data_IF_781906946169
#
_entry.id   IF_781906946169
#
_cell.length_a   1.000
_cell.length_b   1.000
_cell.length_c   1.000
_cell.angle_alpha   90.00
_cell.angle_beta   90.00
_cell.angle_gamma   90.00
#
_symmetry.space_group_name_H-M   'P 1'
#
loop_
_entity.id
_entity.type
_entity.pdbx_description
1 polymer ?
#
# COMPACT_ATOMS: atom_id res chain seq x y z
N UNK A 1 -15.75 12.74 20.27
CA UNK A 1 -14.82 13.51 18.82
C UNK A 1 -15.23 13.74 17.73
N UNK A 2 -14.81 15.15 17.14
CA UNK A 2 -15.50 15.26 15.56
C UNK A 2 -14.77 14.65 14.69
N UNK A 3 -16.01 13.75 13.93
CA UNK A 3 -15.35 13.29 12.70
C UNK A 3 -14.34 14.78 12.22
N UNK A 4 -13.09 14.26 11.47
CA UNK A 4 -12.49 15.01 10.78
C UNK A 4 -12.52 14.70 9.36
N UNK A 5 -12.74 15.78 8.67
CA UNK A 5 -13.07 16.43 7.40
C UNK A 5 -12.26 15.59 6.65
N UNK A 6 -12.35 14.99 5.80
CA UNK A 6 -11.26 13.95 4.90
C UNK A 6 -10.43 15.65 4.09
N UNK A 7 -11.35 16.38 3.91
CA UNK A 7 -10.17 17.23 2.99
C UNK A 7 -9.44 17.56 3.95
N UNK A 8 -9.49 18.28 5.59
CA UNK A 8 -8.66 18.67 6.20
C UNK A 8 -7.29 17.84 6.19
N UNK A 9 -8.27 16.34 6.33
CA UNK A 9 -6.92 15.03 6.39
C UNK A 9 -6.27 15.14 4.86
N UNK A 10 -6.41 15.09 3.43
CA UNK A 10 -5.75 14.90 2.73
C UNK A 10 -4.78 16.58 2.46
N UNK A 11 -5.09 17.85 3.10
CA UNK A 11 -4.81 19.27 2.51
C UNK A 11 -3.70 19.17 3.72
N UNK A 12 -3.76 18.79 5.54
CA UNK A 12 -2.61 18.21 6.02
C UNK A 12 -1.59 17.14 5.94
N UNK A 13 -1.90 16.07 5.26
CA UNK A 13 -0.78 15.37 5.04
C UNK A 13 0.25 15.44 4.74
N UNK A 14 1.25 15.20 5.29
CA UNK A 14 2.53 15.18 4.54
C UNK A 14 3.50 13.67 4.18
N UNK A 15 4.36 14.03 3.42
CA UNK A 15 5.45 12.96 3.90
C UNK A 15 6.11 12.83 4.86
N UNK A 16 6.54 12.27 6.08
CA UNK A 16 7.53 12.67 7.07
C UNK A 16 9.04 11.56 6.46
N UNK A 17 9.66 12.45 7.27
CA UNK A 17 11.49 11.62 7.24
C UNK A 17 11.52 11.75 8.37
N UNK A 18 10.87 12.39 9.76
CA UNK A 18 11.57 12.46 10.63
C UNK A 18 10.34 11.50 11.55
N UNK A 19 10.94 10.86 12.65
CA UNK A 19 10.17 9.57 13.44
C UNK A 19 10.68 9.77 14.65
N UNK A 20 9.46 9.57 15.92
CA UNK A 20 9.99 9.52 17.16
C UNK A 20 9.92 7.70 17.18
N UNK A 21 11.29 7.39 17.48
CA UNK A 21 12.25 6.02 17.39
C UNK A 21 11.24 5.70 19.13
N UNK A 22 10.92 6.25 19.82
CA UNK A 22 10.46 5.65 21.22
C UNK A 22 8.83 5.16 21.06
N UNK A 23 8.22 5.99 19.58
CA UNK A 23 7.26 5.09 19.69
C UNK A 23 6.66 3.85 19.01
N UNK A 24 5.60 3.30 19.38
CA UNK A 24 5.71 1.84 19.04
C UNK A 24 4.13 1.90 18.62
N UNK A 25 3.40 0.94 17.88
CA UNK A 25 2.51 0.75 17.54
C UNK A 25 2.11 -1.17 18.08
N UNK A 26 0.69 -0.87 18.91
CA UNK A 26 0.52 -2.42 18.87
C UNK A 26 -0.25 -3.20 18.07
N UNK A 27 0.32 -4.65 17.52
CA UNK A 27 -0.17 -5.16 16.66
C UNK A 27 -1.49 -5.01 15.89
N UNK A 28 -2.52 -4.87 17.30
CA UNK A 28 -3.83 -4.63 16.61
C UNK A 28 -4.10 -3.30 15.82
N UNK A 29 -3.05 -2.38 16.13
CA UNK A 29 -3.37 -0.89 15.48
C UNK A 29 -2.84 -0.84 14.14
N UNK A 30 -1.82 -1.97 13.88
CA UNK A 30 -1.04 -2.17 12.81
C UNK A 30 -1.84 -3.03 11.64
N UNK A 31 -2.83 -3.67 12.58
CA UNK A 31 -3.63 -5.07 11.67
C UNK A 31 -5.03 -3.59 11.48
N UNK A 32 -5.28 -2.97 12.08
CA UNK A 32 -6.41 -2.00 11.77
C UNK A 32 -5.97 -1.27 10.55
N UNK A 33 -4.63 -0.82 10.53
CA UNK A 33 -4.19 -0.13 9.17
C UNK A 33 -4.25 -0.67 8.20
N UNK A 34 -4.20 -1.96 8.19
CA UNK A 34 -3.84 -2.75 7.17
C UNK A 34 -5.45 -3.14 6.88
N UNK A 35 -6.02 -3.56 7.57
CA UNK A 35 -7.75 -3.29 7.21
C UNK A 35 -8.21 -2.50 6.77
N UNK A 36 -8.16 -1.19 6.80
CA UNK A 36 -8.45 -0.03 6.63
C UNK A 36 -7.72 0.36 4.80
N UNK A 37 -6.37 -0.11 4.59
CA UNK A 37 -5.73 -0.49 3.50
C UNK A 37 -6.98 -1.19 2.17
N UNK A 38 -7.03 -2.33 2.82
CA UNK A 38 -7.64 -3.43 2.16
C UNK A 38 -8.98 -3.05 1.35
N UNK A 39 -9.79 -1.90 1.97
CA UNK A 39 -10.90 -1.17 1.69
C UNK A 39 -10.75 -0.21 0.39
N UNK A 40 -9.53 -0.31 -0.13
CA UNK A 40 -9.14 -0.25 -1.56
C UNK A 40 -9.59 -0.76 -2.89
N UNK A 41 -10.09 0.30 -3.71
CA UNK A 41 -10.67 -1.13 -4.50
C UNK A 41 -9.63 -1.38 -5.26
N UNK A 42 -10.14 -2.65 -6.37
CA UNK A 42 -8.83 -3.35 -7.61
C UNK A 42 -9.60 -3.54 -8.78
N UNK A 43 -9.02 -4.17 -9.84
CA UNK A 43 -9.80 -4.18 -11.06
C UNK A 43 -10.74 -5.72 -10.78
N UNK A 44 -11.23 -6.13 -11.02
CA UNK A 44 -12.04 -7.42 -10.92
C UNK A 44 -12.32 -7.85 -9.37
N UNK A 45 -11.77 -6.98 -8.27
CA UNK A 45 -11.59 -7.07 -7.04
C UNK A 45 -10.56 -8.09 -6.81
N UNK A 46 -9.57 -8.35 -7.51
CA UNK A 46 -8.45 -9.23 -7.44
C UNK A 46 -7.70 -8.62 -6.03
N UNK A 47 -7.80 -7.78 -5.79
CA UNK A 47 -7.61 -7.98 -4.23
C UNK A 47 -5.70 -8.31 -4.35
N UNK A 48 -4.72 -7.90 -5.20
CA UNK A 48 -3.76 -8.49 -5.31
C UNK A 48 -2.74 -7.52 -4.84
N UNK A 49 -3.21 -7.71 -3.73
CA UNK A 49 -1.45 -7.03 -2.52
C UNK A 49 -1.54 -7.26 -1.30
N UNK A 50 -0.10 -7.47 -0.79
CA UNK A 50 0.26 -7.79 0.59
C UNK A 50 0.93 -7.08 1.09
N UNK A 51 1.01 -7.08 2.56
CA UNK A 51 1.54 -5.92 3.22
C UNK A 51 2.52 -6.79 4.34
N UNK A 52 4.26 -6.45 3.96
CA UNK A 52 5.02 -6.63 5.08
C UNK A 52 5.37 -5.83 5.90
N UNK A 53 4.79 -6.14 7.56
CA UNK A 53 4.71 -5.10 8.42
C UNK A 53 6.16 -5.64 9.31
N UNK A 54 7.16 -4.74 9.13
CA UNK A 54 8.75 -4.89 9.37
C UNK A 54 8.34 -4.06 10.85
N UNK A 55 8.57 -4.44 11.84
CA UNK A 55 8.67 -3.61 13.42
C UNK A 55 9.61 -4.23 14.12
N UNK A 56 10.21 -5.61 14.13
CA UNK A 56 11.64 -6.07 15.35
C UNK A 56 12.93 -4.87 14.28
N UNK A 57 13.82 -4.69 15.37
CA UNK A 57 14.90 -4.03 15.36
C UNK A 57 15.93 -4.56 14.50
N UNK A 58 16.30 -6.14 13.86
CA UNK A 58 16.97 -6.41 12.68
C UNK A 58 16.32 -6.77 11.94
N UNK A 59 14.98 -6.95 11.77
CA UNK A 59 14.45 -7.04 10.25
C UNK A 59 14.35 -5.19 9.36
N UNK A 60 14.09 -4.31 10.69
CA UNK A 60 14.30 -2.93 10.45
C UNK A 60 15.13 -3.06 9.88
N UNK A 61 16.75 -3.22 10.62
CA UNK A 61 18.32 -2.71 9.88
C UNK A 61 18.48 -3.57 9.06
N UNK A 62 17.95 -4.58 8.67
CA UNK A 62 18.09 -5.25 6.99
C UNK A 62 17.10 -4.56 6.09
N UNK A 63 16.30 -4.15 6.23
CA UNK A 63 15.77 -2.95 5.63
C UNK A 63 16.13 -1.82 5.07
N UNK A 64 16.52 -1.43 6.31
CA UNK A 64 17.26 -0.08 5.99
C UNK A 64 18.55 0.16 5.07
N UNK A 65 19.17 -1.36 5.57
CA UNK A 65 20.40 -0.88 4.44
C UNK A 65 19.72 -1.50 3.22
N UNK A 66 19.30 -2.41 2.96
CA UNK A 66 17.69 -2.25 1.20
C UNK A 66 17.58 -1.21 0.71
N UNK A 67 17.21 -0.10 1.73
CA UNK A 67 16.82 1.11 1.48
C UNK A 67 17.90 2.16 1.34
N UNK A 68 18.77 1.43 1.40
CA UNK A 68 20.19 2.69 1.16
C UNK A 68 20.44 3.93 2.41
N UNK A 69 20.16 2.78 3.79
CA UNK A 69 20.67 3.59 5.09
C UNK A 69 19.52 4.35 5.31
N UNK A 70 18.53 4.59 4.66
CA UNK A 70 17.21 5.68 5.00
C UNK A 70 17.02 5.70 6.80
N UNK A 71 17.05 6.69 7.42
CA UNK A 71 17.07 6.36 9.00
C UNK A 71 15.17 6.25 9.53
N UNK A 72 14.59 6.85 8.24
CA UNK A 72 13.38 6.78 8.74
C UNK A 72 12.64 5.28 8.78
N UNK A 73 13.18 4.01 7.70
CA UNK A 73 12.70 3.25 8.24
C UNK A 73 13.18 2.46 9.52
N UNK A 74 13.91 2.52 10.54
CA UNK A 74 14.38 2.01 11.59
C UNK A 74 13.18 2.85 12.41
N UNK A 75 13.65 4.37 11.97
CA UNK A 75 12.57 5.02 13.24
C UNK A 75 11.22 5.21 13.71
N UNK A 76 10.77 4.96 12.54
CA UNK A 76 9.62 4.78 11.99
C UNK A 76 8.37 3.39 13.42
N UNK A 77 7.78 3.63 14.18
CA UNK A 77 7.17 2.70 14.35
C UNK A 77 7.06 1.47 13.75
N UNK A 78 6.86 1.20 12.50
CA UNK A 78 6.38 0.03 11.35
C UNK A 78 6.99 0.90 10.22
N UNK A 79 7.62 -0.06 9.55
CA UNK A 79 7.82 0.14 7.79
C UNK A 79 7.03 -0.70 7.62
N UNK A 80 5.83 -0.46 6.57
CA UNK A 80 5.79 -1.65 5.73
C UNK A 80 5.81 -1.68 4.11
N UNK A 81 6.39 -3.14 3.87
CA UNK A 81 6.71 -3.22 2.42
C UNK A 81 5.60 -3.55 1.80
N UNK A 82 5.16 -2.49 0.93
CA UNK A 82 3.77 -2.41 0.21
C UNK A 82 4.07 -3.32 -1.05
N UNK A 83 3.55 -5.00 -1.05
CA UNK A 83 3.64 -5.74 -2.21
C UNK A 83 2.37 -5.69 -3.31
N UNK A 84 2.99 -5.64 -4.31
CA UNK A 84 1.93 -5.92 -5.48
C UNK A 84 2.26 -7.24 -5.92
N UNK A 85 0.84 -8.25 -6.15
CA UNK A 85 0.97 -9.40 -6.66
C UNK A 85 0.46 -9.52 -7.81
N UNK A 86 0.77 -10.45 -8.93
CA UNK A 86 0.80 -10.05 -10.45
C UNK A 86 -1.19 -10.96 -10.32
N UNK A 87 -1.78 -10.34 -11.19
CA UNK A 87 -3.38 -10.63 -11.13
C UNK A 87 -2.99 -12.27 -11.56
N UNK A 88 -4.06 -12.95 -10.57
CA UNK A 88 -4.24 -14.52 -10.29
C UNK A 88 -5.47 -14.66 -10.88
N UNK A 89 -6.00 -15.07 -11.90
CA UNK A 89 -7.13 -15.43 -12.82
C UNK A 89 -7.58 -16.88 -12.01
N UNK A 90 -6.76 -17.64 -12.03
CA UNK A 90 -7.11 -19.17 -11.51
C UNK A 90 -7.73 -18.74 -10.02
N UNK A 91 -7.00 -18.28 -9.21
CA UNK A 91 -7.90 -18.04 -7.42
C UNK A 91 -9.08 -16.96 -7.42
N UNK A 92 -9.06 -16.03 -8.80
CA UNK A 92 -10.31 -15.58 -8.67
C UNK A 92 -11.68 -15.95 -8.27
N UNK A 93 -12.22 -17.00 -8.22
CA UNK A 93 -13.13 -17.32 -8.36
C UNK A 93 -13.63 -17.42 -6.90
N UNK A 94 -12.57 -17.99 -6.11
CA UNK A 94 -12.43 -18.47 -4.28
C UNK A 94 -12.58 -17.01 -4.28
N UNK A 95 -12.06 -16.08 -4.43
CA UNK A 95 -11.66 -14.48 -3.86
C UNK A 95 -13.33 -13.83 -4.49
N UNK A 96 -14.43 -13.99 -5.41
CA UNK A 96 -15.43 -13.78 -5.66
C UNK A 96 -16.37 -14.47 -4.87
N UNK A 97 -16.08 -15.72 -4.11
CA UNK A 97 -17.31 -16.71 -4.12
C UNK A 97 -18.08 -15.78 -2.50
N UNK A 98 -17.07 -14.86 -1.48
CA UNK A 98 -18.45 -14.46 -0.49
C UNK A 98 -18.98 -13.66 -1.08
N UNK A 99 -18.50 -12.23 -2.53
CA UNK A 99 -19.48 -11.61 -2.99
C UNK A 99 -20.60 -12.38 -3.50
N UNK A 100 -20.78 -13.68 -4.09
CA UNK A 100 -21.78 -14.33 -4.68
C UNK A 100 -22.93 -14.71 -3.58
N UNK A 101 -22.03 -15.70 -2.72
CA UNK A 101 -22.72 -15.71 -1.67
C UNK A 101 -23.71 -15.08 -0.61
N UNK A 102 -23.36 -13.66 -0.90
CA UNK A 102 -23.81 -12.64 -0.02
C UNK A 102 -24.95 -11.96 -1.25
N UNK A 103 -25.19 -11.98 -2.67
CA UNK A 103 -26.22 -11.85 -3.41
C UNK A 103 -25.10 -10.53 -4.14
N UNK A 104 -24.05 -10.26 -3.48
CA UNK A 104 -23.73 -8.41 -4.21
C UNK A 104 -23.48 -8.88 -5.69
N UNK A 105 -23.11 -10.34 -6.30
CA UNK A 105 -23.01 -10.39 -8.03
C UNK A 105 -23.14 -11.50 -8.45
N UNK A 106 -24.22 -11.62 -9.22
CA UNK A 106 -24.24 -12.83 -10.15
C UNK A 106 -22.67 -14.09 -10.08
N UNK A 107 -23.72 -15.07 -10.06
CA UNK A 107 -22.37 -16.48 -10.20
C UNK A 107 -21.95 -16.64 -11.39
N UNK A 108 -22.67 -16.07 -12.69
CA UNK A 108 -22.51 -16.33 -13.90
C UNK A 108 -21.39 -15.31 -14.12
N UNK A 109 -21.26 -14.22 -13.69
CA UNK A 109 -20.24 -12.97 -13.84
C UNK A 109 -18.83 -13.75 -13.10
N UNK A 110 -18.51 -14.69 -12.58
CA UNK A 110 -17.42 -15.39 -11.91
C UNK A 110 -16.59 -15.61 -13.31
N UNK A 111 -17.34 -16.42 -14.01
CA UNK A 111 -16.41 -17.11 -15.23
C UNK A 111 -16.04 -15.91 -16.21
N UNK A 112 -17.07 -15.21 -16.10
CA UNK A 112 -16.54 -13.59 -17.54
C UNK A 112 -15.53 -13.04 -17.04
N UNK A 113 -15.49 -12.95 -15.36
CA UNK A 113 -14.39 -11.80 -14.82
C UNK A 113 -13.30 -12.63 -14.95
N UNK A 114 -13.01 -13.82 -15.00
CA UNK A 114 -11.81 -14.67 -15.01
C UNK A 114 -11.18 -15.10 -16.45
N UNK A 115 -11.82 -15.08 -16.90
CA UNK A 115 -11.56 -15.09 -18.42
C UNK A 115 -11.19 -14.09 -19.01
N UNK A 116 -12.02 -13.00 -18.53
CA UNK A 116 -11.21 -11.15 -18.73
C UNK A 116 -9.79 -10.78 -18.05
N UNK A 117 -9.31 -11.16 -16.80
CA UNK A 117 -8.10 -11.36 -16.32
C UNK A 117 -7.30 -12.44 -16.62
N UNK A 118 -7.11 -13.39 -17.22
CA UNK A 118 -6.89 -14.49 -17.92
C UNK A 118 -5.93 -13.95 -19.68
N UNK A 119 -7.26 -13.15 -20.09
CA UNK A 119 -7.34 -12.49 -21.46
C UNK A 119 -6.17 -11.07 -21.02
N UNK A 120 -6.75 -10.41 -20.32
CA UNK A 120 -5.67 -9.01 -20.31
C UNK A 120 -4.28 -8.93 -19.50
N UNK A 121 -4.06 -10.25 -18.57
CA UNK A 121 -2.78 -10.23 -17.75
C UNK A 121 -1.93 -11.26 -18.10
N UNK A 122 -2.34 -12.87 -18.24
CA UNK A 122 -2.28 -13.96 -18.09
C UNK A 122 -1.06 -14.07 -19.22
N UNK A 123 -0.86 -13.31 -20.59
CA UNK A 123 0.08 -13.78 -21.22
C UNK A 123 1.33 -11.90 -21.45
N UNK A 124 0.68 -11.20 -20.91
CA UNK A 124 1.19 -10.07 -20.99
C UNK A 124 1.91 -9.32 -19.36
N UNK A 125 3.49 -9.57 -19.30
CA UNK A 125 3.82 -9.62 -17.91
C UNK A 125 3.59 -7.57 -17.69
N UNK A 126 4.20 -7.35 -18.61
CA UNK A 126 3.97 -5.62 -18.70
C UNK A 126 2.63 -5.25 -17.93
N UNK A 127 1.48 -5.81 -18.73
CA UNK A 127 0.33 -5.48 -17.97
C UNK A 127 -0.12 -6.05 -16.49
N UNK A 128 0.58 -7.80 -16.14
CA UNK A 128 0.22 -7.78 -15.02
C UNK A 128 1.02 -6.91 -13.99
N UNK A 129 2.24 -6.49 -13.99
CA UNK A 129 2.89 -5.94 -13.26
C UNK A 129 2.32 -4.68 -13.05
N UNK A 130 1.76 -3.75 -14.42
CA UNK A 130 1.34 -2.51 -13.91
C UNK A 130 -0.13 -3.05 -13.10
N UNK A 131 -0.69 -3.75 -13.36
CA UNK A 131 -1.85 -3.66 -12.36
C UNK A 131 -1.51 -4.27 -10.80
N UNK A 132 -0.28 -5.10 -10.76
CA UNK A 132 0.01 -5.36 -9.15
C UNK A 132 0.54 -3.49 -8.56
N UNK A 133 1.21 -3.08 -9.16
CA UNK A 133 1.75 -1.71 -8.82
C UNK A 133 0.31 -0.60 -8.21
N UNK A 134 -0.53 -0.91 -9.57
CA UNK A 134 -2.12 -0.20 -9.52
C UNK A 134 -2.21 -0.25 -7.92
N UNK A 135 -2.52 -1.57 -7.99
CA UNK A 135 -3.51 -2.54 -7.04
C UNK A 135 -2.99 -2.19 -5.48
N UNK A 136 -1.84 -1.90 -5.68
CA UNK A 136 -0.59 -2.17 -4.54
C UNK A 136 -0.91 -0.66 -3.27
N UNK A 137 -0.54 0.49 -5.04
CA UNK A 137 -0.41 1.73 -4.54
C UNK A 137 -1.93 2.42 -3.82
N UNK A 138 -2.74 1.94 -4.60
CA UNK A 138 -4.07 2.24 -4.22
C UNK A 138 -4.26 2.18 -2.74
N UNK A 139 -4.17 0.83 -2.28
CA UNK A 139 -4.08 0.01 -1.07
C UNK A 139 -3.15 0.92 0.16
N UNK A 140 -2.12 1.04 -0.26
CA UNK A 140 -0.83 2.35 0.41
C UNK A 140 -1.47 3.69 0.45
N UNK A 141 -2.57 4.38 -0.81
CA UNK A 141 -2.92 5.40 -0.03
C UNK A 141 -4.09 5.22 0.78
N UNK A 142 -4.46 4.28 0.62
CA UNK A 142 -6.00 4.29 1.90
C UNK A 142 -5.37 4.16 3.23
N UNK A 143 -4.21 3.39 3.43
CA UNK A 143 -3.60 3.08 4.70
C UNK A 143 -2.51 4.45 5.09
N UNK A 144 -2.26 5.62 4.33
CA UNK A 144 -1.54 6.74 4.53
C UNK A 144 -2.63 8.04 4.93
N UNK A 145 -4.33 7.71 4.09
CA UNK A 145 -5.63 8.35 4.89
C UNK A 145 -5.67 7.78 6.11
N UNK A 146 -5.57 6.70 6.22
CA UNK A 146 -5.76 5.88 7.59
C UNK A 146 -4.99 6.62 8.86
N UNK A 147 -3.55 6.28 8.57
CA UNK A 147 -2.77 6.80 9.42
C UNK A 147 -2.63 7.94 10.01
N UNK A 148 -3.07 9.05 8.93
CA UNK A 148 -3.34 10.39 9.29
C UNK A 148 -4.60 10.67 10.18
N UNK A 149 -5.68 9.91 9.86
CA UNK A 149 -6.94 9.77 10.46
C UNK A 149 -6.72 9.75 12.13
N UNK A 150 -5.43 8.93 12.49
CA UNK A 150 -5.45 8.46 13.83
C UNK A 150 -3.84 9.43 14.20
N UNK A 151 -3.77 9.99 13.97
CA UNK A 151 -2.69 11.39 14.35
C UNK A 151 -1.40 10.86 13.96
N UNK A 152 -1.11 9.63 12.96
CA UNK A 152 0.01 8.88 12.69
C UNK A 152 0.52 9.83 11.55
N UNK A 153 2.10 10.07 11.52
CA UNK A 153 2.78 10.10 10.30
C UNK A 153 3.00 9.05 9.40
N UNK A 154 3.28 9.24 7.98
CA UNK A 154 3.62 8.29 7.03
C UNK A 154 4.49 8.88 6.24
N UNK A 155 5.34 8.16 5.52
CA UNK A 155 6.99 8.54 4.18
C UNK A 155 6.79 7.37 3.35
N UNK A 156 5.76 7.53 2.37
CA UNK A 156 6.16 6.84 1.50
C UNK A 156 7.61 7.14 0.41
N UNK A 157 8.02 5.67 -0.01
CA UNK A 157 9.33 5.52 -0.49
C UNK A 157 9.80 4.57 -1.36
N UNK A 158 10.44 4.68 -2.74
CA UNK A 158 10.77 4.30 -3.63
C UNK A 158 12.25 3.77 -4.21
N UNK A 159 13.33 4.51 -2.99
CA UNK A 159 14.39 4.38 -3.07
C UNK A 159 14.79 3.25 -2.35
N UNK A 160 15.04 1.99 -2.64
CA UNK A 160 15.33 1.36 -1.88
C UNK A 160 15.51 -0.26 -3.43
N UNK A 161 16.47 -1.03 -3.06
CA UNK A 161 16.63 -2.02 -3.87
C UNK A 161 15.63 -3.39 -3.75
N UNK A 162 14.78 -3.17 -4.91
CA UNK A 162 13.70 -4.37 -5.41
C UNK A 162 14.37 -5.79 -4.68
N UNK A 163 15.78 -6.19 -5.50
CA UNK A 163 15.74 -7.68 -5.39
C UNK A 163 16.41 -8.37 -3.99
N UNK A 164 16.99 -6.96 -3.49
CA UNK A 164 17.50 -7.43 -2.23
C UNK A 164 15.98 -7.68 -0.86
N UNK A 165 14.96 -6.72 -1.11
CA UNK A 165 14.26 -6.54 -0.24
C UNK A 165 13.45 -8.03 -0.45
N UNK A 166 13.35 -8.54 -2.11
CA UNK A 166 12.66 -9.47 -2.56
C UNK A 166 13.36 -10.92 -1.58
N UNK A 167 14.46 -11.14 -1.66
CA UNK A 167 15.23 -11.88 -1.37
C UNK A 167 15.32 -12.10 0.12
N UNK A 168 15.36 -10.84 0.97
CA UNK A 168 15.38 -10.74 2.15
C UNK A 168 14.05 -10.99 2.96
N UNK A 169 13.35 -10.81 2.45
CA UNK A 169 11.64 -10.81 2.90
C UNK A 169 10.35 -11.61 2.31
N UNK A 170 11.21 -12.58 1.39
CA UNK A 170 11.02 -13.77 1.27
C UNK A 170 9.60 -13.65 0.25
N UNK A 171 9.79 -12.73 -0.31
CA UNK A 171 8.75 -12.58 -1.77
C UNK A 171 8.89 -13.42 -3.10
N UNK A 172 7.57 -14.18 -3.23
CA UNK A 172 7.51 -15.10 -4.48
C UNK A 172 7.51 -14.61 -6.09
N UNK A 173 7.94 -15.11 -6.56
CA UNK A 173 7.80 -14.97 -8.17
C UNK A 173 6.21 -14.40 -8.65
N UNK A 174 6.56 -13.30 -9.43
CA UNK A 174 5.28 -12.39 -9.36
C UNK A 174 4.67 -11.58 -8.49
N UNK A 175 5.25 -11.44 -6.98
CA UNK A 175 5.07 -10.84 -6.50
C UNK A 175 6.46 -9.12 -6.48
N UNK A 176 6.01 -8.01 -6.39
CA UNK A 176 6.49 -7.04 -6.85
C UNK A 176 6.19 -5.88 -5.94
N UNK A 177 7.82 -5.34 -5.47
CA UNK A 177 7.73 -4.65 -3.83
C UNK A 177 7.86 -3.45 -4.16
N UNK A 178 6.91 -2.74 -4.42
CA UNK A 178 6.06 -1.25 -4.95
C UNK A 178 6.81 -0.06 -4.41
N UNK A 179 6.55 -0.35 -3.01
CA UNK A 179 6.92 1.11 -2.09
C UNK A 179 7.05 0.44 -0.86
N UNK A 180 7.91 1.39 -0.26
CA UNK A 180 8.04 0.98 1.31
C UNK A 180 7.47 2.33 2.03
N UNK A 181 6.38 1.98 3.07
CA UNK A 181 5.82 3.24 3.77
C UNK A 181 6.05 3.07 4.99
N UNK A 182 6.92 4.42 5.62
CA UNK A 182 6.98 4.32 7.16
C UNK A 182 5.85 5.20 7.82
N UNK A 183 5.23 4.29 8.79
CA UNK A 183 3.81 4.96 9.77
C UNK A 183 4.62 4.78 11.14
N UNK A 184 4.40 6.12 12.17
CA UNK A 184 4.83 6.09 13.24
C UNK A 184 4.44 7.82 13.75
N UNK A 185 4.63 8.10 14.79
CA UNK A 185 4.64 8.87 15.30
C UNK A 185 5.42 10.78 14.59
N UNK A 186 5.26 11.23 14.28
CA UNK A 186 6.14 12.75 13.84
C UNK A 186 7.07 13.27 14.99
N UNK A 187 8.45 13.47 14.73
CA UNK A 187 9.45 13.55 15.22
C UNK A 187 9.16 15.37 14.93
N UNK A 188 9.49 16.38 15.90
CA UNK A 188 9.83 17.72 15.38
C UNK A 188 10.96 17.65 14.19
N UNK A 189 10.79 18.61 13.30
CA UNK A 189 11.59 19.06 12.13
C UNK A 189 10.80 18.37 10.46
N UNK A 190 9.95 17.88 10.48
CA UNK A 190 9.84 17.50 9.28
C UNK A 190 8.90 18.68 8.41
N UNK A 191 9.15 18.40 6.99
CA UNK A 191 8.53 20.01 6.23
C UNK A 191 7.47 19.72 6.29
N UNK A 192 6.52 21.18 5.93
CA UNK A 192 5.19 21.29 5.93
C UNK A 192 4.79 20.74 4.20
N UNK A 193 3.70 20.39 4.19
CA UNK A 193 2.99 20.31 2.82
C UNK A 193 3.57 20.88 1.69
N UNK A 194 4.28 20.15 0.33
CA UNK A 194 4.89 20.43 -0.31
C UNK A 194 4.37 21.25 -1.02
N UNK A 195 4.57 22.77 -1.98
CA UNK A 195 3.57 23.12 -3.19
C UNK A 195 2.91 21.93 -4.40
N UNK A 196 2.22 22.14 -4.80
CA UNK A 196 1.55 21.36 -5.93
C UNK A 196 1.42 22.04 -6.77
N UNK A 197 1.39 21.27 -8.26
CA UNK A 197 1.25 22.00 -9.48
C UNK A 197 0.04 22.84 -9.70
N UNK A 198 -0.43 24.12 -10.35
CA UNK A 198 -1.57 24.70 -10.58
C UNK A 198 -2.74 23.51 -11.30
N UNK A 199 -3.63 23.67 -10.78
CA UNK A 199 -4.80 22.33 -11.47
C UNK A 199 -4.82 22.81 -13.16
N UNK A 200 -4.44 23.80 -13.93
CA UNK A 200 -4.14 24.24 -15.03
C UNK A 200 -3.36 23.41 -16.20
N UNK A 201 -2.40 22.92 -15.46
CA UNK A 201 -1.41 21.68 -16.23
C UNK A 201 -1.79 20.24 -15.57
N UNK A 202 -2.94 20.05 -14.73
CA UNK A 202 -2.76 18.79 -14.25
C UNK A 202 -4.16 18.36 -15.00
N UNK A 203 -5.02 19.07 -15.11
CA UNK A 203 -6.43 18.90 -15.34
C UNK A 203 -6.95 19.50 -16.86
N UNK A 204 -7.08 18.87 -17.63
CA UNK A 204 -7.91 19.21 -19.17
C UNK A 204 -9.46 18.37 -19.18
N UNK A 205 -9.98 19.43 -19.72
CA UNK A 205 -11.63 19.47 -19.70
C UNK A 205 -11.69 18.90 -21.55
N UNK A 206 -12.32 17.77 -21.76
CA UNK A 206 -12.82 17.24 -23.16
C UNK A 206 -14.59 17.12 -23.64
#
# INVERSE_FOLDING_TARGET
MTATDIATLLEGRVSANLFDPAAHLAVAEIEELVHLATRAPSAYNLQNWRFVAVTSPEAKARLREAAYGQAKVSEAAVTFIIVGSHPDAEGLGERLRPSVEAGFMPAGMVADWTRAVADAYGANPVSARDEAVRSATLAASFMMVAAAARGLASGAMVGFDPARVTAEFGLTDGEVPVMLLAVGRAAPGNWPQKPRRPLREVLSHA
#
